data_IF_951838679475
#
_entry.id   IF_951838679475
#
_cell.length_a   1.000
_cell.length_b   1.000
_cell.length_c   1.000
_cell.angle_alpha   90.00
_cell.angle_beta   90.00
_cell.angle_gamma   90.00
#
_symmetry.space_group_name_H-M   'P 1'
#
loop_
_entity.id
_entity.type
_entity.pdbx_description
1 polymer ?
#
# COMPACT_ATOMS: atom_id res chain seq x y z
N UNK A 1 0.12 19.74 -8.82
CA UNK A 1 -1.19 20.26 -9.05
C UNK A 1 -2.20 20.09 -8.10
N UNK A 2 -2.83 21.17 -7.25
CA UNK A 2 -4.07 20.79 -6.48
C UNK A 2 -5.13 20.63 -6.92
N UNK A 3 -6.15 19.35 -7.23
CA UNK A 3 -7.69 19.48 -6.84
C UNK A 3 -8.09 19.35 -5.96
N UNK A 4 -9.50 20.57 -6.00
CA UNK A 4 -10.14 20.83 -4.78
C UNK A 4 -10.87 19.29 -4.58
N UNK A 5 -11.17 19.21 -3.16
CA UNK A 5 -11.56 18.12 -2.81
C UNK A 5 -13.58 18.60 -3.02
N UNK A 6 -13.77 19.88 -2.40
CA UNK A 6 -15.01 20.29 -1.69
C UNK A 6 -15.02 22.02 -2.60
N UNK A 7 -16.12 22.21 -3.00
CA UNK A 7 -16.72 23.73 -3.42
C UNK A 7 -17.95 24.05 -2.19
N UNK A 8 -17.34 25.11 -1.66
CA UNK A 8 -17.92 25.55 -0.79
C UNK A 8 -18.87 25.18 0.09
N UNK A 9 -19.87 24.64 -0.52
CA UNK A 9 -21.11 23.56 0.57
C UNK A 9 -20.90 22.11 0.36
N UNK A 10 -19.70 21.27 0.54
CA UNK A 10 -19.07 19.89 0.75
C UNK A 10 -19.14 19.41 -0.37
N UNK A 11 -19.76 20.38 -1.69
CA UNK A 11 -20.14 19.23 -3.09
C UNK A 11 -18.41 18.89 -3.42
N UNK A 12 -18.23 17.55 -3.74
CA UNK A 12 -17.10 17.06 -4.70
C UNK A 12 -16.83 17.90 -5.76
N UNK A 13 -15.54 18.01 -5.71
CA UNK A 13 -14.86 18.84 -6.84
C UNK A 13 -15.16 17.92 -7.89
N UNK A 14 -15.95 17.56 -9.28
CA UNK A 14 -15.82 16.38 -10.53
C UNK A 14 -14.42 16.65 -11.41
N UNK A 15 -14.52 18.08 -11.73
CA UNK A 15 -13.56 17.96 -12.87
C UNK A 15 -12.87 19.65 -12.30
N UNK A 16 -11.34 19.50 -12.90
CA UNK A 16 -10.57 20.70 -12.37
C UNK A 16 -9.82 20.55 -14.05
N UNK A 17 -10.39 21.37 -14.98
CA UNK A 17 -9.74 21.51 -16.58
C UNK A 17 -9.44 19.87 -16.88
N UNK A 18 -8.38 19.41 -17.26
CA UNK A 18 -9.03 18.24 -18.10
C UNK A 18 -9.02 17.02 -16.55
N UNK A 19 -8.73 17.45 -15.66
CA UNK A 19 -8.70 16.99 -14.53
C UNK A 19 -10.10 16.29 -14.16
N UNK A 20 -10.45 14.75 -13.76
CA UNK A 20 -11.25 14.52 -13.66
C UNK A 20 -11.44 13.51 -12.25
N UNK A 21 -12.38 13.68 -11.65
CA UNK A 21 -12.35 13.03 -9.80
C UNK A 21 -13.60 11.89 -9.83
N UNK A 22 -13.03 10.87 -9.82
CA UNK A 22 -14.18 9.51 -9.72
C UNK A 22 -14.31 8.73 -8.68
N UNK A 23 -15.49 8.03 -8.50
CA UNK A 23 -15.57 7.04 -6.95
C UNK A 23 -16.64 6.13 -7.56
N UNK A 24 -15.95 5.09 -6.51
CA UNK A 24 -16.96 3.51 -6.52
C UNK A 24 -18.20 4.26 -5.93
N UNK A 25 -19.74 3.55 -6.99
CA UNK A 25 -20.98 4.43 -6.93
C UNK A 25 -21.04 3.27 -5.49
N UNK A 26 -21.52 4.17 -4.67
CA UNK A 26 -22.36 3.46 -2.97
C UNK A 26 -23.58 3.41 -3.45
N UNK A 27 -24.32 2.10 -2.79
CA UNK A 27 -25.84 1.90 -2.43
C UNK A 27 -25.91 1.27 -1.30
N UNK A 28 -27.39 1.36 -1.14
CA UNK A 28 -27.30 0.69 0.42
C UNK A 28 -27.04 -0.92 0.85
N UNK A 29 -26.31 -1.43 -0.51
CA UNK A 29 -25.86 -2.35 -0.86
C UNK A 29 -24.15 -2.55 -0.90
N UNK A 30 -23.56 -1.61 -0.58
CA UNK A 30 -22.03 -1.47 -0.59
C UNK A 30 -21.97 -0.65 -2.53
N UNK A 31 -20.83 -1.06 -2.53
CA UNK A 31 -20.17 -0.49 -3.94
C UNK A 31 -19.12 -2.13 -4.62
N UNK A 32 -18.70 -2.07 -5.87
CA UNK A 32 -18.34 -3.14 -6.48
C UNK A 32 -17.03 -3.69 -5.41
N UNK A 33 -16.49 -2.83 -4.89
CA UNK A 33 -15.35 -3.83 -3.70
C UNK A 33 -15.68 -4.24 -3.22
N UNK A 34 -16.64 -3.71 -2.21
CA UNK A 34 -17.42 -4.32 -1.04
C UNK A 34 -17.87 -5.26 -1.45
N UNK A 35 -18.79 -5.59 -2.42
CA UNK A 35 -19.55 -6.83 -2.80
C UNK A 35 -18.74 -7.77 -3.42
N UNK A 36 -17.31 -7.90 -3.83
CA UNK A 36 -16.06 -8.19 -4.34
C UNK A 36 -15.74 -9.22 -2.97
N UNK A 37 -15.18 -8.67 -1.89
CA UNK A 37 -15.16 -9.13 -0.87
C UNK A 37 -16.00 -9.72 0.02
N UNK A 38 -17.33 -9.67 -0.03
CA UNK A 38 -18.51 -10.08 0.35
C UNK A 38 -18.43 -11.40 -0.12
N UNK A 39 -17.97 -11.71 -1.77
CA UNK A 39 -17.78 -12.97 -1.76
C UNK A 39 -16.39 -13.77 -2.02
N UNK A 40 -15.59 -13.28 -2.01
CA UNK A 40 -14.01 -13.87 -1.10
C UNK A 40 -13.85 -14.88 0.12
N UNK A 41 -14.01 -15.93 0.05
CA UNK A 41 -14.15 -17.38 1.17
C UNK A 41 -12.95 -17.26 2.17
N UNK A 42 -11.68 -15.95 1.98
CA UNK A 42 -10.60 -15.89 2.96
C UNK A 42 -11.01 -13.99 3.53
N UNK A 43 -11.69 -13.11 2.97
CA UNK A 43 -12.34 -12.12 3.51
C UNK A 43 -13.25 -11.61 4.10
N UNK A 44 -14.32 -12.31 3.54
CA UNK A 44 -15.55 -12.02 3.86
C UNK A 44 -16.00 -12.21 5.00
N UNK A 45 -15.29 -13.21 6.12
CA UNK A 45 -15.32 -12.82 7.50
C UNK A 45 -14.83 -11.94 8.43
N UNK A 46 -14.07 -11.15 7.60
CA UNK A 46 -12.99 -9.81 8.04
C UNK A 46 -14.26 -8.85 7.89
N UNK A 47 -15.06 -8.83 7.06
CA UNK A 47 -16.12 -7.27 6.86
C UNK A 47 -17.05 -6.43 8.26
N UNK A 48 -17.69 -8.16 8.68
CA UNK A 48 -18.09 -7.84 9.98
C UNK A 48 -17.42 -7.77 11.54
N UNK A 49 -15.92 -7.41 11.20
CA UNK A 49 -15.39 -7.24 12.19
C UNK A 49 -14.77 -5.63 12.49
N UNK A 50 -14.64 -5.14 13.50
CA UNK A 50 -14.61 -3.72 13.60
C UNK A 50 -12.83 -3.51 12.89
N UNK A 51 -12.83 -2.70 12.17
CA UNK A 51 -10.93 -2.26 12.04
C UNK A 51 -9.30 -1.82 12.98
N UNK A 52 -10.01 -1.98 14.35
CA UNK A 52 -9.24 -1.71 15.22
C UNK A 52 -9.20 -3.27 15.92
N UNK A 53 -10.19 -4.35 15.76
CA UNK A 53 -10.29 -5.48 15.97
C UNK A 53 -9.39 -6.59 14.78
N UNK A 54 -8.50 -6.55 13.98
CA UNK A 54 -7.99 -7.23 12.81
C UNK A 54 -9.40 -7.42 11.76
N UNK A 55 -10.03 -6.27 11.81
CA UNK A 55 -11.35 -6.46 10.86
C UNK A 55 -10.65 -5.66 9.50
N UNK A 56 -11.63 -5.80 8.28
CA UNK A 56 -10.90 -5.63 7.39
C UNK A 56 -10.79 -3.81 6.84
N UNK A 57 -9.89 -3.33 6.79
CA UNK A 57 -9.53 -1.90 6.88
C UNK A 57 -8.09 -1.77 5.53
N UNK A 58 -8.81 -1.08 4.72
CA UNK A 58 -7.89 -0.41 4.23
C UNK A 58 -7.28 0.72 3.91
N UNK A 59 -5.69 0.88 4.49
CA UNK A 59 -4.90 2.19 4.58
C UNK A 59 -4.21 2.62 3.52
N UNK A 60 -3.46 1.12 2.75
CA UNK A 60 -2.47 1.66 1.67
C UNK A 60 -3.18 1.91 0.41
N UNK A 61 -2.73 2.65 -0.83
CA UNK A 61 -3.04 2.87 -1.65
C UNK A 61 -1.77 3.44 -2.80
N UNK A 62 -1.70 2.54 -3.94
CA UNK A 62 -0.38 3.11 -4.88
C UNK A 62 -1.65 2.68 -5.78
N UNK A 63 -1.38 3.77 -7.48
CA UNK A 63 -1.74 3.67 -8.52
C UNK A 63 -0.33 3.41 -9.73
N UNK A 64 -1.06 2.55 -10.41
CA UNK A 64 -0.24 2.16 -11.63
C UNK A 64 -0.63 2.09 -13.11
N UNK A 65 -0.87 3.03 -13.64
CA UNK A 65 -1.37 2.80 -15.02
C UNK A 65 -3.17 3.03 -14.58
N UNK A 66 -3.73 1.71 -15.26
CA UNK A 66 -4.62 1.45 -14.61
C UNK A 66 -5.30 -0.10 -13.71
N UNK A 67 -4.36 0.33 -12.50
CA UNK A 67 -4.15 -0.93 -11.40
C UNK A 67 -4.01 0.37 -10.38
N UNK A 68 -5.00 -0.22 -9.26
CA UNK A 68 -4.54 0.03 -7.59
C UNK A 68 -4.07 -0.99 -6.91
N UNK A 69 -3.31 -0.61 -6.47
CA UNK A 69 -3.02 -1.56 -4.87
C UNK A 69 -3.66 -1.18 -3.95
N UNK A 70 -4.48 -2.23 -2.91
CA UNK A 70 -5.10 -1.42 -1.87
C UNK A 70 -4.35 -2.55 -0.81
N UNK A 71 -3.43 -2.14 0.25
CA UNK A 71 -2.77 -2.55 1.04
C UNK A 71 -3.93 -2.30 2.26
N UNK A 72 -3.82 -3.39 2.79
CA UNK A 72 -4.78 -4.02 3.77
C UNK A 72 -4.03 -3.50 5.26
N UNK A 73 -4.48 -2.90 6.39
CA UNK A 73 -4.20 -2.82 7.45
C UNK A 73 -4.41 -4.04 7.92
N UNK A 74 -5.26 -4.28 7.88
CA UNK A 74 -6.55 -5.61 8.31
C UNK A 74 -7.20 -6.10 7.46
N UNK A 75 -7.40 -7.63 7.21
CA UNK A 75 -6.97 -7.98 8.72
C UNK A 75 -5.36 -8.99 7.86
N UNK A 76 -4.66 -9.57 9.07
CA UNK A 76 -3.04 -9.63 9.17
C UNK A 76 -4.10 -11.32 9.05
N UNK A 77 -4.14 -12.38 7.86
CA UNK A 77 -3.92 -13.71 7.81
C UNK A 77 -3.01 -14.52 8.42
N UNK A 78 -2.94 -14.86 9.35
CA UNK A 78 -1.19 -16.00 10.20
C UNK A 78 -0.61 -15.64 9.75
N UNK A 79 -0.09 -14.15 10.36
CA UNK A 79 0.63 -13.44 10.21
C UNK A 79 1.35 -12.57 8.88
N UNK A 80 0.75 -13.04 7.85
CA UNK A 80 0.56 -12.27 6.36
C UNK A 80 -0.26 -11.20 5.70
N UNK A 81 0.01 -10.36 5.22
CA UNK A 81 -0.68 -8.65 5.19
C UNK A 81 -1.03 -8.93 3.75
N UNK A 82 -1.87 -8.37 3.28
CA UNK A 82 -2.73 -8.81 2.21
C UNK A 82 -2.92 -7.67 1.24
N UNK A 83 -2.47 -7.13 -0.42
CA UNK A 83 -2.65 -6.76 -1.18
C UNK A 83 -3.37 -6.80 -2.40
N UNK A 84 -4.45 -5.69 -2.58
CA UNK A 84 -5.67 -6.17 -3.46
C UNK A 84 -4.81 -5.70 -4.76
N UNK A 85 -4.53 -6.05 -5.55
CA UNK A 85 -4.57 -5.14 -6.86
C UNK A 85 -5.58 -5.15 -7.66
N UNK A 86 -6.17 -4.46 -7.86
CA UNK A 86 -7.33 -4.27 -8.70
C UNK A 86 -7.14 -3.73 -10.07
N UNK A 87 -7.65 -4.09 -11.35
CA UNK A 87 -7.91 -3.34 -12.49
C UNK A 87 -9.20 -2.07 -12.22
N UNK A 88 -8.53 -0.77 -12.33
CA UNK A 88 -8.95 0.08 -12.35
C UNK A 88 -9.66 0.93 -13.90
N UNK A 89 -10.65 1.68 -13.59
CA UNK A 89 -11.26 2.40 -14.95
C UNK A 89 -12.35 3.40 -14.51
N UNK A 90 -11.61 4.61 -15.23
CA UNK A 90 -12.73 5.51 -15.18
C UNK A 90 -14.00 5.90 -16.24
N UNK A 91 -14.86 5.87 -15.94
CA UNK A 91 -15.86 6.07 -17.15
C UNK A 91 -17.49 7.13 -16.45
N UNK A 92 -18.05 7.84 -17.49
CA UNK A 92 -19.20 8.34 -16.57
C UNK A 92 -18.99 9.18 -15.33
N UNK A 93 -17.80 9.38 -14.82
CA UNK A 93 -17.75 10.43 -13.59
C UNK A 93 -17.38 8.89 -12.68
N UNK A 94 -17.57 7.91 -12.72
CA UNK A 94 -17.62 6.39 -12.21
C UNK A 94 -15.88 5.56 -12.04
N UNK A 95 -15.78 5.16 -10.98
CA UNK A 95 -14.70 4.46 -11.09
C UNK A 95 -15.16 3.23 -11.06
N UNK A 96 -14.70 2.25 -11.50
CA UNK A 96 -14.74 0.53 -11.43
C UNK A 96 -13.82 -0.58 -11.46
N UNK A 97 -14.34 -1.30 -11.23
CA UNK A 97 -13.10 -2.36 -10.57
C UNK A 97 -12.97 -3.45 -11.45
N UNK A 98 -11.77 -3.47 -12.33
CA UNK A 98 -12.16 -4.88 -13.04
C UNK A 98 -12.66 -5.01 -14.42
N UNK A 99 -12.21 -5.86 -15.67
CA UNK A 99 -13.20 -6.01 -16.53
C UNK A 99 -14.71 -6.65 -16.23
N UNK A 100 -15.61 -6.10 -16.90
CA UNK A 100 -16.87 -7.26 -16.76
C UNK A 100 -16.82 -8.33 -16.95
N UNK A 101 -17.21 -9.35 -15.81
CA UNK A 101 -17.37 -10.88 -15.97
C UNK A 101 -15.88 -10.89 -15.35
N UNK A 102 -15.02 -10.71 -15.16
CA UNK A 102 -13.71 -11.27 -14.55
C UNK A 102 -13.69 -11.36 -13.19
N UNK A 103 -12.76 -11.45 -12.69
CA UNK A 103 -12.09 -11.05 -10.71
C UNK A 103 -11.84 -9.91 -10.46
N UNK A 104 -12.08 -9.26 -9.30
CA UNK A 104 -12.33 -7.92 -9.15
C UNK A 104 -11.43 -7.75 -9.56
N UNK A 105 -10.34 -8.27 -8.33
CA UNK A 105 -9.22 -8.06 -7.71
C UNK A 105 -7.84 -9.22 -8.51
N UNK A 106 -6.68 -9.22 -8.10
CA UNK A 106 -6.11 -10.64 -7.43
C UNK A 106 -5.42 -10.50 -6.24
N UNK A 107 -5.03 -11.08 -5.20
CA UNK A 107 -4.76 -10.94 -4.22
C UNK A 107 -3.19 -11.37 -3.89
N UNK A 108 -2.10 -10.59 -3.20
CA UNK A 108 -1.00 -10.84 -3.21
C UNK A 108 -0.78 -11.15 -1.50
N UNK A 109 0.04 -12.06 -1.01
CA UNK A 109 0.10 -12.56 0.40
C UNK A 109 1.68 -12.08 0.47
N UNK A 110 1.73 -10.69 1.64
CA UNK A 110 3.58 -10.21 2.38
C UNK A 110 3.33 -10.79 3.31
N UNK A 111 4.57 -11.79 3.46
CA UNK A 111 5.50 -11.54 5.19
C UNK A 111 6.03 -10.40 5.56
N UNK A 112 5.28 -9.55 6.69
CA UNK A 112 5.41 -8.30 7.15
C UNK A 112 6.12 -8.11 8.19
N UNK A 113 6.16 -9.07 9.02
CA UNK A 113 6.17 -10.59 10.33
C UNK A 113 5.35 -9.66 11.24
N UNK A 114 3.97 -10.27 10.61
CA UNK A 114 2.72 -10.22 11.16
C UNK A 114 2.23 -8.57 10.98
N UNK A 115 2.59 -7.88 10.50
CA UNK A 115 2.65 -6.26 10.78
C UNK A 115 1.10 -6.18 9.76
N UNK A 116 0.55 -5.01 9.70
CA UNK A 116 -0.57 -4.66 8.81
C UNK A 116 -0.02 -3.70 8.07
N UNK A 117 -0.39 -3.22 6.51
CA UNK A 117 -0.24 -1.76 6.01
C UNK A 117 -1.04 -0.94 6.37
N UNK A 118 0.07 -0.24 6.21
CA UNK A 118 -0.23 1.33 6.85
C UNK A 118 -0.54 2.56 5.16
N UNK A 119 0.42 2.35 4.48
CA UNK A 119 0.70 3.20 3.19
C UNK A 119 1.71 2.19 2.11
N UNK A 120 1.55 2.38 0.63
CA UNK A 120 1.82 1.56 -0.53
C UNK A 120 2.17 3.08 -0.94
N UNK A 121 3.79 2.51 -1.56
CA UNK A 121 4.08 4.27 -2.07
C UNK A 121 4.93 3.31 -3.31
N UNK A 122 4.70 4.05 -4.66
CA UNK A 122 5.19 3.32 -6.30
C UNK A 122 6.75 4.03 -6.31
N UNK A 123 7.42 3.40 -6.19
CA UNK A 123 9.19 4.03 -6.48
C UNK A 123 9.32 2.46 -7.77
N UNK A 124 9.55 3.46 -9.39
CA UNK A 124 9.45 2.54 -10.64
C UNK A 124 8.50 1.77 -10.70
N UNK A 125 9.04 0.21 -10.78
CA UNK A 125 8.41 -0.97 -10.69
C UNK A 125 7.92 -1.73 -9.52
N UNK A 126 9.06 -0.90 -8.25
CA UNK A 126 8.83 -1.71 -6.83
C UNK A 126 7.82 -1.04 -5.99
N UNK A 127 7.32 -1.46 -5.01
CA UNK A 127 6.22 -0.87 -3.91
C UNK A 127 7.05 -0.99 -2.51
N UNK A 128 7.01 0.29 -1.97
CA UNK A 128 7.27 1.20 -0.50
C UNK A 128 6.07 0.55 0.17
N UNK A 129 6.67 -0.06 1.14
CA UNK A 129 5.41 -0.49 1.96
C UNK A 129 5.77 0.06 3.44
N UNK A 130 4.86 0.67 3.85
CA UNK A 130 4.63 1.11 5.23
C UNK A 130 3.76 0.09 5.83
N UNK A 131 4.58 -0.77 7.10
CA UNK A 131 3.97 -1.52 7.62
C UNK A 131 4.08 -1.55 9.62
N UNK A 132 3.00 -1.35 10.27
CA UNK A 132 3.01 -1.24 11.59
C UNK A 132 1.88 -2.10 12.10
N UNK A 133 1.63 -1.86 13.20
CA UNK A 133 0.66 -2.52 14.37
C UNK A 133 -0.81 -2.67 13.31
N UNK A 134 -1.47 -3.99 13.31
CA UNK A 134 -2.67 -4.26 12.98
C UNK A 134 -3.14 -3.88 14.31
N UNK A 135 -4.40 -3.01 14.36
CA UNK A 135 -5.44 -2.79 15.93
C UNK A 135 -5.01 -1.81 16.37
N UNK A 136 -5.20 -1.40 17.19
CA UNK A 136 -5.31 -0.41 17.87
C UNK A 136 -3.80 -0.83 18.97
N UNK A 137 -2.81 -0.87 18.64
CA UNK A 137 -1.63 -1.19 19.31
C UNK A 137 -0.57 -0.47 19.07
N UNK A 138 0.34 -0.04 19.90
CA UNK A 138 1.86 -0.04 19.53
C UNK A 138 2.32 -0.60 19.30
N UNK A 139 3.68 -0.46 18.53
CA UNK A 139 4.42 -1.66 17.76
C UNK A 139 5.47 -0.45 17.06
N UNK A 140 6.36 -1.82 16.66
CA UNK A 140 7.37 -1.63 15.38
C UNK A 140 6.59 -1.08 14.13
N UNK A 141 7.23 -0.29 13.64
CA UNK A 141 6.76 0.42 12.36
C UNK A 141 7.95 0.29 11.33
N UNK A 142 7.69 -0.18 10.09
CA UNK A 142 8.99 -0.50 9.40
C UNK A 142 8.14 -0.08 7.67
N UNK A 143 9.71 0.05 7.18
CA UNK A 143 9.44 0.55 5.46
C UNK A 143 9.78 -1.09 5.14
N UNK A 144 8.91 -1.31 3.66
CA UNK A 144 9.76 -2.68 3.15
C UNK A 144 9.64 -2.23 2.01
N UNK A 145 10.57 -2.29 0.87
CA UNK A 145 10.40 -2.66 -0.64
C UNK A 145 10.47 -4.51 -1.20
N UNK A 146 9.09 -4.00 -1.87
CA UNK A 146 8.27 -5.24 -2.53
C UNK A 146 8.90 -5.06 -3.56
N UNK A 147 9.64 -6.01 -4.41
CA UNK A 147 10.64 -5.49 -5.98
C UNK A 147 9.96 -5.91 -7.03
N UNK A 148 10.00 -5.83 -8.12
CA UNK A 148 9.06 -5.83 -8.93
C UNK A 148 7.56 -6.21 -8.89
N UNK A 149 6.73 -5.64 -8.01
CA UNK A 149 5.46 -5.71 -7.55
C UNK A 149 4.97 -5.39 -8.82
N UNK A 150 4.95 -3.88 -9.34
CA UNK A 150 4.26 -3.43 -10.69
C UNK A 150 4.07 -4.43 -11.64
N UNK A 151 5.21 -5.49 -11.58
CA UNK A 151 5.52 -6.53 -12.81
C UNK A 151 4.98 -7.94 -12.93
N UNK A 152 4.48 -7.82 -11.60
CA UNK A 152 4.08 -9.10 -11.25
C UNK A 152 2.02 -9.45 -11.81
N UNK A 153 2.47 -10.42 -12.55
CA UNK A 153 1.24 -10.64 -13.69
C UNK A 153 0.01 -11.55 -13.02
N UNK A 154 0.71 -11.95 -11.85
CA UNK A 154 -0.13 -13.71 -11.02
C UNK A 154 -0.57 -12.97 -9.68
N UNK A 155 -0.84 -13.87 -9.09
CA UNK A 155 -1.34 -13.70 -7.62
C UNK A 155 0.53 -14.34 -6.67
N UNK A 156 0.86 -13.27 -5.71
CA UNK A 156 2.24 -13.49 -5.22
C UNK A 156 2.00 -14.02 -3.82
N UNK A 157 2.96 -14.97 -3.49
CA UNK A 157 2.69 -15.01 -2.06
C UNK A 157 4.81 -14.55 -2.38
N UNK A 158 4.62 -13.33 -1.57
CA UNK A 158 5.66 -12.87 -0.91
C UNK A 158 6.85 -13.44 0.20
N UNK A 159 7.32 -14.07 0.59
CA UNK A 159 8.38 -14.49 1.94
C UNK A 159 9.20 -13.18 2.38
N UNK A 160 9.05 -13.30 3.67
CA UNK A 160 10.31 -12.55 3.52
C UNK A 160 11.55 -12.14 3.23
N UNK A 161 12.04 -13.31 2.79
CA UNK A 161 13.52 -13.13 2.37
C UNK A 161 13.23 -12.35 1.01
N UNK A 162 11.96 -12.39 -0.10
CA UNK A 162 11.71 -11.34 -0.90
C UNK A 162 11.55 -10.17 -0.55
N UNK A 163 11.38 -9.86 0.16
CA UNK A 163 11.37 -8.33 1.10
C UNK A 163 12.30 -7.68 1.16
N UNK A 164 13.18 -6.53 0.73
CA UNK A 164 14.29 -5.54 1.33
C UNK A 164 13.75 -5.07 2.47
N UNK A 165 14.16 -5.15 4.05
CA UNK A 165 14.23 -3.82 4.78
C UNK A 165 14.57 -2.69 4.78
N UNK A 166 13.83 -1.97 4.29
CA UNK A 166 14.34 -0.59 4.09
C UNK A 166 14.93 0.53 5.20
N UNK A 167 14.00 0.24 6.01
CA UNK A 167 13.82 1.52 7.34
C UNK A 167 12.91 1.10 8.36
N UNK A 168 13.97 1.28 9.70
CA UNK A 168 12.68 1.11 11.09
C UNK A 168 12.26 2.23 11.20
N UNK A 169 11.03 2.53 11.23
CA UNK A 169 10.21 4.06 11.66
C UNK A 169 10.56 4.51 13.47
N UNK A 170 11.33 5.28 13.55
CA UNK A 170 11.13 5.48 15.21
C UNK A 170 9.14 5.91 15.29
N UNK A 171 9.09 5.47 16.48
CA UNK A 171 7.68 5.37 16.82
C UNK A 171 7.11 5.53 18.56
N UNK A 172 6.53 5.96 18.98
CA UNK A 172 6.13 6.69 20.28
C UNK A 172 5.51 5.27 21.01
N UNK A 173 5.10 5.77 21.97
CA UNK A 173 3.59 5.13 23.01
C UNK A 173 2.63 5.73 23.27
N UNK A 174 1.18 5.77 22.31
CA UNK A 174 0.40 6.45 22.25
C UNK A 174 -0.11 7.58 21.41
N UNK A 175 1.46 7.75 20.30
CA UNK A 175 1.66 8.75 19.72
C UNK A 175 2.68 8.46 18.58
N UNK A 176 3.01 9.69 16.89
CA UNK A 176 4.04 9.46 16.40
C UNK A 176 3.20 8.15 15.68
N UNK A 177 2.35 7.78 15.49
CA UNK A 177 1.81 6.59 14.35
C UNK A 177 2.19 7.08 13.04
N UNK A 178 3.71 6.22 12.64
CA UNK A 178 3.29 6.37 10.88
C UNK A 178 2.48 6.04 10.28
N UNK A 179 2.01 7.32 9.43
CA UNK A 179 0.30 6.55 8.55
C UNK A 179 0.73 7.41 7.18
N UNK A 180 1.78 7.65 6.69
CA UNK A 180 2.19 8.06 5.25
C UNK A 180 3.89 8.45 4.90
N UNK A 181 4.01 7.48 3.61
CA UNK A 181 4.92 7.92 3.39
C UNK A 181 5.49 8.47 1.98
N UNK A 182 6.63 9.41 1.46
CA UNK A 182 6.17 9.91 0.11
C UNK A 182 8.51 10.03 -0.17
N UNK A 183 8.53 10.16 -1.21
CA UNK A 183 10.30 10.08 -1.83
C UNK A 183 10.41 11.62 -2.05
N UNK A 184 11.28 12.29 -1.85
CA UNK A 184 11.94 13.05 -2.31
C UNK A 184 13.07 13.18 -2.83
N UNK A 185 13.88 14.04 -3.29
CA UNK A 185 15.23 14.05 -3.66
C UNK A 185 16.08 15.09 -2.62
N UNK A 186 17.08 15.15 -1.99
CA UNK A 186 17.14 15.45 -0.47
C UNK A 186 17.88 16.83 -1.34
N UNK A 187 18.38 18.10 -0.42
CA UNK A 187 19.00 19.23 -0.89
C UNK A 187 20.36 19.00 -1.41
N UNK A 188 21.11 18.06 -1.04
CA UNK A 188 22.28 17.74 -1.17
C UNK A 188 22.46 16.12 -2.36
N UNK A 189 21.22 16.35 -3.01
CA UNK A 189 21.46 15.23 -4.07
C UNK A 189 20.96 13.59 -3.15
N UNK A 190 20.50 12.60 -3.70
CA UNK A 190 20.34 11.78 -3.27
C UNK A 190 18.28 11.76 -3.42
N UNK A 191 18.09 10.21 -2.47
CA UNK A 191 16.42 10.26 -2.38
C UNK A 191 16.45 9.94 -0.85
N UNK A 192 15.50 11.05 -0.57
CA UNK A 192 15.19 10.20 0.56
C UNK A 192 13.55 9.88 1.09
N UNK A 193 13.26 9.03 2.25
CA UNK A 193 11.89 9.10 2.39
C UNK A 193 11.60 10.03 3.62
N UNK A 194 10.36 10.88 3.23
CA UNK A 194 9.46 11.46 4.61
C UNK A 194 8.58 11.08 4.70
N UNK A 195 8.01 10.35 6.34
CA UNK A 195 7.56 10.37 7.02
C UNK A 195 6.47 11.10 7.51
N UNK A 196 5.17 10.29 7.55
CA UNK A 196 4.11 11.26 8.13
C UNK A 196 3.34 10.95 9.01
N UNK A 197 2.95 11.32 10.20
CA UNK A 197 3.03 10.75 11.11
C UNK A 197 1.08 11.25 11.96
N UNK A 198 0.57 10.54 11.92
CA UNK A 198 -1.17 10.60 12.51
C UNK A 198 -0.70 10.66 14.48
N UNK A 199 -1.31 11.88 14.90
CA UNK A 199 -1.29 12.27 16.48
C UNK A 199 -0.16 12.16 16.53
N UNK A 200 0.67 13.36 15.98
CA UNK A 200 1.85 13.64 16.37
C UNK A 200 2.23 14.13 17.88
N UNK A 201 3.35 13.53 18.32
CA UNK A 201 3.71 14.23 19.62
C UNK A 201 3.99 15.50 19.55
N UNK A 202 4.24 16.10 20.80
CA UNK A 202 3.97 17.86 20.84
C UNK A 202 5.53 17.98 20.14
N UNK A 203 6.42 17.59 20.36
CA UNK A 203 7.73 17.99 19.42
C UNK A 203 7.92 18.30 17.96
N UNK A 204 6.57 17.50 17.68
CA UNK A 204 6.24 17.84 16.08
C UNK A 204 5.45 18.90 15.15
N UNK A 205 4.90 19.52 16.73
CA UNK A 205 3.70 20.60 15.89
C UNK A 205 4.74 22.22 16.34
N UNK A 206 4.63 22.63 14.68
CA UNK A 206 5.32 23.44 14.76
C UNK A 206 4.06 24.69 14.68
N UNK A 207 4.04 25.00 15.61
CA UNK A 207 2.54 26.25 15.98
C UNK A 207 1.12 25.40 15.91
N UNK A 208 0.08 26.32 15.27
CA UNK A 208 -1.00 25.67 15.35
C UNK A 208 -1.84 24.78 13.86
N UNK A 209 -0.73 25.05 13.23
CA UNK A 209 -1.58 24.77 11.86
C UNK A 209 0.01 23.92 10.79
N UNK A 210 1.19 23.31 11.49
CA UNK A 210 1.72 22.77 11.13
C UNK A 210 2.83 21.61 11.83
N UNK A 211 2.87 20.57 11.05
CA UNK A 211 3.86 19.53 11.91
C UNK A 211 5.03 19.16 11.02
N UNK A 212 5.74 18.60 11.71
CA UNK A 212 7.39 18.45 11.24
C UNK A 212 7.26 17.10 10.92
N UNK A 213 7.87 16.65 9.57
CA UNK A 213 7.45 15.22 8.80
C UNK A 213 9.32 15.00 9.37
N UNK A 214 9.40 13.76 9.45
CA UNK A 214 10.71 13.14 9.36
C UNK A 214 11.47 12.74 8.10
N UNK A 215 13.07 12.73 7.53
CA UNK A 215 12.99 12.30 6.41
C UNK A 215 14.28 11.53 6.64
N UNK A 216 14.31 10.26 5.94
CA UNK A 216 15.53 9.44 6.22
C UNK A 216 16.21 9.47 4.74
N UNK A 217 17.59 9.02 4.44
CA UNK A 217 18.04 8.64 3.26
C UNK A 217 17.70 7.31 3.26
N UNK A 218 17.09 7.15 1.19
CA UNK A 218 16.22 6.05 0.49
C UNK A 218 17.82 5.03 0.64
N UNK A 219 17.83 4.04 1.04
CA UNK A 219 19.38 2.74 0.12
C UNK A 219 19.09 3.14 -1.22
N UNK A 220 19.79 2.80 -1.67
CA UNK A 220 20.30 2.51 -3.11
C UNK A 220 19.48 0.78 -3.13
N UNK A 221 18.88 0.39 -4.36
CA UNK A 221 18.40 -0.65 -4.17
C UNK A 221 19.48 -1.86 -3.98
N UNK A 222 19.62 -2.73 -3.23
CA UNK A 222 20.59 -3.64 -3.23
C UNK A 222 20.72 -4.49 -4.31
N UNK A 223 21.36 -4.57 -5.29
CA UNK A 223 21.65 -5.14 -6.68
C UNK A 223 21.82 -6.76 -6.15
N UNK A 224 20.83 -7.76 -6.21
CA UNK A 224 20.85 -8.74 -5.71
C UNK A 224 22.34 -9.73 -6.93
N UNK A 225 23.24 -9.13 -6.88
CA UNK A 225 24.14 -9.99 -7.85
C UNK A 225 23.74 -11.08 -8.05
N UNK A 226 23.38 -11.19 -9.43
CA UNK A 226 22.78 -13.02 -10.00
C UNK A 226 24.13 -14.00 -9.48
N UNK A 227 24.10 -14.53 -8.59
CA UNK A 227 26.06 -16.20 -8.53
C UNK A 227 25.87 -16.15 -10.00
N UNK A 228 26.93 -15.49 -10.50
CA UNK A 228 27.51 -16.08 -11.45
C UNK A 228 27.75 -16.99 -11.70
N UNK A 229 27.50 -18.07 -12.40
CA UNK A 229 28.01 -19.71 -12.81
C UNK A 229 27.17 -20.77 -11.83
N UNK A 230 25.83 -20.81 -12.76
CA UNK A 230 25.40 -22.08 -12.19
C UNK A 230 26.31 -22.79 -13.74
N UNK A 231 26.96 -23.80 -13.20
CA UNK A 231 27.70 -24.76 -14.32
C UNK A 231 26.49 -25.54 -15.19
N UNK A 232 27.02 -25.24 -16.39
CA UNK A 232 25.80 -26.22 -17.41
C UNK A 232 25.58 -27.48 -16.93
N UNK A 233 23.99 -27.62 -17.09
CA UNK A 233 24.34 -28.97 -16.72
C UNK A 233 24.22 -29.76 -17.64
N UNK A 234 25.33 -30.90 -17.06
CA UNK A 234 25.59 -31.92 -18.81
C UNK A 234 24.68 -32.94 -18.90
N UNK A 235 24.05 -32.52 -20.14
CA UNK A 235 23.45 -33.75 -20.93
C UNK A 235 24.12 -34.66 -20.39
N UNK A 236 23.06 -36.08 -19.36
CA UNK A 236 23.05 -37.24 -19.57
C UNK A 236 23.56 -37.81 -20.75
N UNK A 237 23.92 -38.99 -20.94
CA UNK A 237 23.92 -39.50 -22.82
C UNK A 237 22.60 -40.88 -22.49
N UNK A 238 21.92 -40.85 -23.33
CA UNK A 238 20.71 -41.38 -23.83
C UNK A 238 20.76 -42.80 -23.63
N UNK A 239 20.14 -43.41 -23.06
CA UNK A 239 20.09 -45.50 -23.28
C UNK A 239 18.70 -45.39 -23.62
#
# INVERSE_FOLDING_TARGET
>A
ARIPLTHGDRIPVRADGERRAAWLKFSKGGNGLTKALAKDPTLAPFLGIPAKENGLDIEGLAVCGDRAFLGLRGPVLRGWAVVLEAPVRCADDRLRLGPKGAEPYVRHMLDLDGLGIRELFRDGRDLLVLAGPTMDLDGPVKVWRWRDAIAAEQPQIVPRTALEAVLDVPNGIGFDHAEGIALRTAPGGGREILVAFDNPGRDRLAGETAVWLDAFPLPAPVTAGLPADLPPVSAGPGG
#
